data_IF_112891978572
#
_entry.id   IF_112891978572
#
_cell.length_a   1.000
_cell.length_b   1.000
_cell.length_c   1.000
_cell.angle_alpha   90.00
_cell.angle_beta   90.00
_cell.angle_gamma   90.00
#
_symmetry.space_group_name_H-M   'P 1'
#
loop_
_entity.id
_entity.type
_entity.pdbx_description
1 polymer ?
#
# COMPACT_ATOMS: atom_id res chain seq x y z
N UNK A 1 -18.18 -9.21 1.86
CA UNK A 1 -19.29 -7.77 2.45
C UNK A 1 -18.22 -6.90 2.10
N UNK A 2 -18.64 -5.98 1.48
CA UNK A 2 -17.74 -4.76 0.74
C UNK A 2 -17.42 -4.40 -1.11
N UNK A 3 -17.90 -5.18 -1.93
CA UNK A 3 -18.15 -5.37 -3.00
C UNK A 3 -19.03 -4.75 -3.49
N UNK A 4 -19.80 -3.80 -3.07
CA UNK A 4 -21.31 -3.15 -3.45
C UNK A 4 -20.43 -1.97 -3.85
N UNK A 5 -19.33 -1.70 -3.00
CA UNK A 5 -18.75 -0.39 -3.00
C UNK A 5 -17.20 -0.11 -3.87
N UNK A 6 -17.16 -1.53 -4.46
CA UNK A 6 -15.90 -1.31 -5.12
C UNK A 6 -16.26 -1.31 -6.85
N UNK A 7 -17.04 -1.23 -7.58
CA UNK A 7 -17.80 -1.30 -8.79
C UNK A 7 -16.72 -0.75 -9.46
N UNK A 8 -16.29 -1.29 -10.68
CA UNK A 8 -15.33 -0.57 -11.81
C UNK A 8 -15.67 -0.84 -13.22
N UNK A 9 -15.79 -0.27 -13.94
CA UNK A 9 -16.11 -0.57 -15.09
C UNK A 9 -15.66 -1.68 -15.66
N UNK A 10 -16.44 -2.30 -16.32
CA UNK A 10 -15.72 -3.71 -16.54
C UNK A 10 -14.74 -3.37 -17.63
N UNK A 11 -13.46 -4.25 -17.79
CA UNK A 11 -12.63 -4.01 -18.78
C UNK A 11 -12.95 -4.43 -20.00
N UNK A 12 -12.28 -4.59 -21.42
CA UNK A 12 -12.44 -5.00 -22.62
C UNK A 12 -12.12 -5.96 -22.97
N UNK A 13 -12.79 -7.03 -23.41
CA UNK A 13 -12.19 -9.15 -23.37
C UNK A 13 -10.49 -9.14 -23.62
N UNK A 14 -9.84 -8.00 -24.27
CA UNK A 14 -8.69 -7.94 -25.00
C UNK A 14 -7.70 -7.51 -23.80
N UNK A 15 -8.17 -7.08 -22.77
CA UNK A 15 -7.10 -6.75 -21.05
C UNK A 15 -6.70 -7.82 -20.83
N UNK A 16 -5.67 -7.74 -20.53
CA UNK A 16 -4.34 -8.41 -20.32
C UNK A 16 -3.82 -7.99 -19.22
N UNK A 17 -3.74 -8.71 -17.72
CA UNK A 17 -2.59 -7.85 -16.84
C UNK A 17 -1.57 -8.74 -16.71
N UNK A 18 -0.30 -8.36 -17.48
CA UNK A 18 1.16 -9.30 -17.61
C UNK A 18 1.27 -9.71 -15.96
N UNK A 19 1.94 -10.66 -15.79
CA UNK A 19 2.81 -11.33 -15.14
C UNK A 19 3.53 -10.57 -14.32
N UNK A 20 3.99 -9.82 -13.03
CA UNK A 20 5.15 -9.53 -12.55
C UNK A 20 4.81 -7.78 -13.63
N UNK A 21 4.06 -7.40 -13.44
CA UNK A 21 3.74 -5.88 -13.47
C UNK A 21 2.89 -5.35 -12.66
N UNK A 22 2.58 -4.12 -12.03
CA UNK A 22 2.15 -3.49 -11.37
C UNK A 22 1.93 -2.39 -11.92
N UNK A 23 0.72 -1.46 -11.19
CA UNK A 23 -0.02 -0.38 -11.81
C UNK A 23 0.32 0.66 -10.83
N UNK A 24 0.38 2.30 -11.40
CA UNK A 24 0.35 3.27 -10.55
C UNK A 24 -1.58 3.61 -10.07
N UNK A 25 -2.12 3.54 -8.72
CA UNK A 25 -3.40 3.04 -8.74
C UNK A 25 -3.86 4.88 -8.32
N UNK A 26 -3.13 5.36 -7.88
CA UNK A 26 -3.00 7.08 -7.76
C UNK A 26 -1.94 7.84 -7.67
N UNK A 27 -2.08 8.69 -9.09
CA UNK A 27 -0.39 9.74 -8.50
C UNK A 27 -0.55 10.55 -7.94
N UNK A 28 0.76 11.00 -7.63
CA UNK A 28 0.60 12.18 -7.04
C UNK A 28 1.17 13.71 -7.06
N UNK A 29 0.54 14.75 -7.20
CA UNK A 29 0.43 15.70 -8.16
C UNK A 29 1.65 16.98 -7.03
N UNK A 30 1.84 16.38 -6.41
CA UNK A 30 3.29 17.58 -5.61
C UNK A 30 4.54 16.64 -5.74
N UNK A 31 5.58 17.60 -5.81
CA UNK A 31 6.73 16.68 -5.79
C UNK A 31 7.95 16.97 -4.21
N UNK A 32 7.12 17.46 -3.37
CA UNK A 32 7.60 17.58 -2.38
C UNK A 32 6.27 17.46 -1.30
N UNK A 33 7.02 16.78 0.14
CA UNK A 33 6.25 16.25 1.08
C UNK A 33 5.16 15.19 1.03
N UNK A 34 5.66 14.31 -0.27
CA UNK A 34 5.04 13.34 -0.73
C UNK A 34 5.17 11.55 0.37
N UNK A 35 4.52 11.09 0.04
CA UNK A 35 4.02 9.52 0.61
C UNK A 35 4.22 8.81 -0.46
N UNK A 36 4.70 7.55 -0.76
CA UNK A 36 4.44 6.10 -1.53
C UNK A 36 3.49 5.00 -0.74
N UNK A 37 2.72 4.66 -1.01
CA UNK A 37 2.15 3.78 -0.13
C UNK A 37 2.13 2.17 -1.72
N UNK A 38 2.59 1.23 -1.23
CA UNK A 38 2.85 -0.16 -2.08
C UNK A 38 2.10 -0.68 -1.42
N UNK A 39 1.03 -1.67 -2.18
CA UNK A 39 0.18 -2.37 -1.23
C UNK A 39 -0.70 -3.44 -3.00
N UNK A 40 -1.28 -4.31 -2.08
CA UNK A 40 -2.24 -5.13 -3.31
C UNK A 40 -3.61 -5.19 -2.70
N UNK A 41 -4.46 -5.60 -3.63
CA UNK A 41 -5.73 -6.44 -2.99
C UNK A 41 -6.83 -5.64 -2.10
N UNK A 42 -7.44 -5.63 -1.05
CA UNK A 42 -7.80 -4.51 0.24
C UNK A 42 -7.26 -3.66 0.26
N UNK A 43 -6.18 -3.88 0.44
CA UNK A 43 -4.97 -2.26 0.76
C UNK A 43 -5.04 -0.96 -0.08
N UNK A 44 -5.19 -1.45 -1.50
CA UNK A 44 -5.58 -0.43 -2.57
C UNK A 44 -6.47 0.03 -2.05
N UNK A 45 -7.77 -0.54 -1.73
CA UNK A 45 -9.06 0.60 -1.72
C UNK A 45 -8.77 1.29 -0.01
N UNK A 46 -8.12 1.25 0.67
CA UNK A 46 -8.05 1.57 2.20
C UNK A 46 -6.76 2.93 1.85
N UNK A 47 -5.87 2.64 0.94
CA UNK A 47 -5.10 3.59 0.65
C UNK A 47 -5.61 4.49 -0.08
N UNK A 48 -6.45 4.46 -1.44
CA UNK A 48 -7.26 5.56 -1.98
C UNK A 48 -8.23 6.23 -1.32
N UNK A 49 -9.04 5.88 -0.41
CA UNK A 49 -9.43 6.16 1.05
C UNK A 49 -9.12 7.19 1.62
N UNK A 50 -8.31 6.49 2.25
CA UNK A 50 -7.44 7.38 2.55
C UNK A 50 -6.33 8.65 2.46
N UNK A 51 -6.04 8.34 0.76
CA UNK A 51 -5.23 9.72 0.28
C UNK A 51 -6.41 10.62 -0.16
N UNK A 52 -7.53 10.37 0.26
CA UNK A 52 -8.91 11.73 0.19
C UNK A 52 -8.05 12.99 0.68
N UNK A 53 -7.85 12.97 1.62
CA UNK A 53 -7.68 13.84 3.01
C UNK A 53 -6.46 14.21 2.36
N UNK A 54 -5.11 13.93 1.46
CA UNK A 54 -3.82 14.21 1.11
C UNK A 54 -3.92 14.33 -0.30
N UNK A 55 -4.39 15.77 -1.07
CA UNK A 55 -4.71 16.00 -1.86
C UNK A 55 -3.22 16.06 -2.89
N UNK A 56 -2.46 15.58 -3.78
CA UNK A 56 -1.11 15.21 -4.80
C UNK A 56 0.09 14.82 -3.69
N UNK A 57 -0.47 14.53 -2.41
CA UNK A 57 0.47 14.47 -1.76
C UNK A 57 0.98 12.66 -1.29
N UNK A 58 -0.01 12.13 -2.11
CA UNK A 58 -0.13 10.32 -2.00
C UNK A 58 -0.08 9.98 -3.25
N UNK A 59 1.14 8.76 -4.16
CA UNK A 59 1.43 7.78 -4.81
C UNK A 59 0.87 6.63 -4.31
N UNK A 60 -0.02 6.14 -5.05
CA UNK A 60 -0.47 4.44 -4.29
C UNK A 60 -0.13 3.83 -5.56
N UNK A 61 0.96 2.47 -5.51
CA UNK A 61 1.33 1.04 -6.33
C UNK A 61 0.20 0.06 -5.94
N UNK A 62 -0.61 -0.68 -6.74
CA UNK A 62 -0.78 -1.39 -6.76
C UNK A 62 -0.44 -2.65 -7.66
N UNK A 63 0.63 -3.71 -6.51
CA UNK A 63 1.09 -4.01 -7.09
C UNK A 63 0.80 -5.42 -7.97
N UNK A 64 -0.43 -6.06 -7.62
CA UNK A 64 -1.10 -6.90 -8.88
C UNK A 64 -0.76 -8.32 -8.84
N UNK A 65 0.57 -8.60 -8.64
CA UNK A 65 1.06 -9.48 -8.42
C UNK A 65 2.14 -9.62 -7.49
N UNK A 66 2.87 -10.83 -6.82
CA UNK A 66 3.43 -10.57 -5.52
C UNK A 66 4.61 -11.30 -5.37
N UNK A 67 4.31 -12.28 -6.68
CA UNK A 67 5.75 -13.18 -7.02
C UNK A 67 5.28 -13.31 -9.04
N UNK A 68 5.79 -13.26 -9.69
CA UNK A 68 7.49 -11.82 -9.36
C UNK A 68 6.55 -10.77 -9.32
N UNK A 69 7.36 -9.86 -8.38
CA UNK A 69 6.97 -8.68 -7.99
C UNK A 69 7.47 -7.90 -9.20
N UNK A 70 7.04 -6.60 -9.43
CA UNK A 70 7.53 -5.04 -10.02
C UNK A 70 8.34 -4.46 -9.51
N UNK A 71 9.70 -4.83 -9.37
CA UNK A 71 10.69 -4.13 -8.58
C UNK A 71 11.08 -2.74 -8.97
N UNK A 72 11.17 -3.08 -10.33
CA UNK A 72 11.26 -1.44 -10.71
C UNK A 72 10.20 -0.33 -10.77
N UNK A 73 9.10 -0.49 -10.63
CA UNK A 73 8.43 0.14 -10.26
C UNK A 73 8.16 0.61 -8.93
N UNK A 74 8.83 -0.34 -7.98
CA UNK A 74 8.41 -0.02 -7.12
C UNK A 74 9.73 0.53 -6.26
N UNK A 75 11.03 0.73 -6.51
CA UNK A 75 11.84 1.38 -6.19
C UNK A 75 12.44 2.56 -7.22
N UNK A 76 11.77 2.61 -8.40
CA UNK A 76 11.60 3.90 -8.65
C UNK A 76 10.46 4.95 -8.23
N UNK A 77 9.60 4.33 -7.45
CA UNK A 77 8.48 4.68 -7.00
C UNK A 77 8.70 5.39 -5.54
N UNK A 78 9.52 4.69 -4.73
CA UNK A 78 10.16 4.97 -3.44
C UNK A 78 11.07 5.72 -3.66
N UNK A 79 12.11 5.60 -4.70
CA UNK A 79 13.40 6.79 -4.73
C UNK A 79 12.65 8.01 -5.58
N UNK A 80 11.85 7.66 -5.87
CA UNK A 80 10.86 9.77 -6.47
C UNK A 80 10.25 9.92 -4.66
N UNK A 81 9.89 9.42 -3.91
CA UNK A 81 9.27 10.22 -2.69
C UNK A 81 10.20 10.23 -1.35
N UNK A 82 11.29 9.31 -1.04
CA UNK A 82 12.10 9.44 -0.21
C UNK A 82 11.13 8.78 1.01
N UNK A 83 9.83 8.66 1.47
CA UNK A 83 8.79 7.94 2.13
C UNK A 83 7.95 6.54 1.48
N UNK A 84 7.91 6.02 2.52
CA UNK A 84 7.32 4.67 1.68
C UNK A 84 6.29 4.02 3.23
N UNK A 85 5.15 3.54 2.90
CA UNK A 85 4.44 3.18 3.33
C UNK A 85 4.33 1.53 2.89
N UNK A 86 4.48 0.60 2.96
CA UNK A 86 4.43 -1.20 2.66
C UNK A 86 3.07 -1.75 3.33
N UNK A 87 1.51 -1.52 2.99
CA UNK A 87 0.21 -1.96 2.95
C UNK A 87 -0.07 -3.03 3.16
N UNK A 88 -0.56 -3.95 3.58
CA UNK A 88 -0.92 -5.55 3.36
C UNK A 88 -2.55 -5.73 3.65
N UNK A 89 -3.23 -6.86 4.01
CA UNK A 89 -4.36 -7.02 4.53
C UNK A 89 -3.58 -8.68 5.57
N UNK A 90 -2.48 -8.87 5.09
CA UNK A 90 -1.21 -10.27 5.88
C UNK A 90 -1.53 -9.98 7.47
N UNK A 91 -0.95 -10.96 8.26
CA UNK A 91 -0.56 -10.06 9.39
C UNK A 91 0.80 -9.70 9.36
N UNK A 92 0.97 -8.93 10.58
CA UNK A 92 2.22 -7.53 10.58
C UNK A 92 3.37 -8.39 10.37
N UNK A 93 3.60 -9.92 11.63
CA UNK A 93 4.87 -10.42 11.62
C UNK A 93 4.70 -11.51 10.17
N UNK A 94 6.02 -11.76 9.83
CA UNK A 94 6.13 -12.62 8.65
C UNK A 94 5.88 -12.23 7.61
N UNK A 95 5.17 -11.31 7.13
CA UNK A 95 4.72 -10.99 6.20
C UNK A 95 5.29 -11.03 4.77
N UNK A 96 4.76 -10.95 3.70
CA UNK A 96 5.48 -10.48 2.66
C UNK A 96 5.66 -8.90 2.54
N UNK A 97 4.66 -8.24 3.27
CA UNK A 97 4.80 -6.71 3.03
C UNK A 97 5.93 -6.12 3.82
N UNK A 98 6.80 -7.14 5.67
CA UNK A 98 7.78 -7.33 5.56
C UNK A 98 9.14 -7.56 5.43
N UNK A 99 9.00 -8.80 4.37
CA UNK A 99 10.45 -9.39 3.29
C UNK A 99 9.95 -8.15 2.00
N UNK A 100 9.22 -7.09 2.03
CA UNK A 100 9.48 -6.36 0.69
C UNK A 100 10.21 -5.38 1.58
N UNK A 101 9.84 -4.98 2.64
CA UNK A 101 10.21 -3.21 3.21
C UNK A 101 11.72 -3.41 3.19
N UNK A 102 12.27 -5.07 3.96
CA UNK A 102 13.83 -5.34 3.87
C UNK A 102 14.30 -5.27 2.31
N UNK A 103 13.92 -5.43 1.05
CA UNK A 103 14.27 -5.09 -0.13
C UNK A 103 14.55 -3.85 -0.20
N UNK A 104 13.43 -2.81 -0.14
CA UNK A 104 12.97 -1.60 -0.12
C UNK A 104 14.34 -1.00 0.56
N UNK A 105 14.06 -1.08 1.93
CA UNK A 105 15.38 -0.50 2.71
C UNK A 105 16.83 -0.87 2.12
N UNK A 106 17.06 -1.90 1.38
CA UNK A 106 18.75 -2.61 0.69
C UNK A 106 18.68 -1.90 -0.49
N UNK A 107 17.58 -1.51 -1.50
CA UNK A 107 17.93 -1.11 -2.58
C UNK A 107 17.41 0.54 -2.82
N UNK A 108 16.94 1.42 -2.00
CA UNK A 108 16.62 2.81 -2.11
C UNK A 108 16.91 3.24 -0.53
N UNK A 109 17.97 3.14 0.53
CA UNK A 109 18.26 3.59 1.43
C UNK A 109 18.90 5.22 1.46
N UNK A 110 19.84 5.13 0.49
CA UNK A 110 20.40 6.30 0.39
C UNK A 110 19.73 7.62 -0.49
N UNK A 111 17.85 7.12 -0.88
CA UNK A 111 16.91 8.06 -0.68
C UNK A 111 15.91 8.41 -0.09
N UNK A 112 16.00 7.51 0.85
CA UNK A 112 14.99 7.47 1.89
C UNK A 112 15.03 8.96 3.14
N UNK A 113 13.72 9.66 3.52
CA UNK A 113 14.27 10.85 4.03
C UNK A 113 13.63 9.75 5.70
N UNK A 114 12.85 8.89 5.73
CA UNK A 114 11.99 8.56 6.93
C UNK A 114 12.07 7.05 6.84
N UNK A 115 12.69 6.14 7.75
CA UNK A 115 12.10 4.28 7.57
C UNK A 115 11.31 4.14 6.77
N UNK A 116 11.15 3.15 6.48
CA UNK A 116 9.84 2.57 5.62
C UNK A 116 9.04 1.72 6.24
N UNK A 117 7.79 2.17 6.46
CA UNK A 117 6.80 1.59 7.19
C UNK A 117 6.05 0.72 7.05
N UNK A 118 5.46 -0.55 7.82
CA UNK A 118 4.77 -1.51 7.53
C UNK A 118 3.70 -1.54 8.13
N UNK A 119 2.26 -1.73 7.33
CA UNK A 119 0.74 -2.02 8.16
C UNK A 119 0.61 -3.31 7.52
N UNK A 120 0.37 -4.01 8.48
CA UNK A 120 -0.62 -5.53 8.20
C UNK A 120 -1.68 -5.84 9.33
N UNK A 121 -2.50 -6.67 9.20
CA UNK A 121 -3.48 -6.88 10.33
C UNK A 121 -2.43 -7.36 11.69
N UNK A 122 -3.03 -6.84 13.19
CA UNK A 122 -2.97 -6.97 14.21
C UNK A 122 -2.46 -8.99 14.00
N UNK A 123 -1.28 -9.49 15.17
CA UNK A 123 -0.67 -10.97 15.09
C UNK A 123 -2.16 -11.18 15.96
N UNK A 124 -3.01 -11.92 15.59
CA UNK A 124 -3.80 -12.96 16.59
C UNK A 124 -3.89 -14.09 16.10
N UNK A 125 -3.97 -15.33 17.46
CA UNK A 125 -4.12 -16.56 16.95
C UNK A 125 -5.09 -16.83 15.82
N UNK A 126 -5.95 -16.14 15.64
CA UNK A 126 -7.17 -16.49 14.67
C UNK A 126 -7.85 -15.60 14.28
N UNK A 127 -8.30 -15.08 13.04
CA UNK A 127 -9.35 -14.14 12.43
C UNK A 127 -10.74 -14.54 13.28
N UNK A 128 -10.80 -13.12 13.37
CA UNK A 128 -12.26 -13.27 14.31
C UNK A 128 -13.48 -13.13 13.30
N UNK A 129 -14.41 -14.03 13.76
CA UNK A 129 -15.78 -14.32 12.90
C UNK A 129 -16.46 -12.92 12.96
N UNK A 130 -16.35 -12.22 14.17
CA UNK A 130 -17.36 -11.15 14.66
C UNK A 130 -16.88 -9.48 13.99
N UNK A 131 -18.00 -9.14 13.22
CA UNK A 131 -17.24 -7.99 12.26
C UNK A 131 -16.78 -6.33 13.13
N UNK A 132 -16.88 -6.54 14.61
CA UNK A 132 -16.21 -5.85 15.34
C UNK A 132 -14.79 -5.62 15.90
N UNK A 133 -14.59 -7.15 15.81
CA UNK A 133 -13.34 -7.79 16.40
C UNK A 133 -12.18 -7.90 15.08
N UNK A 134 -13.07 -8.27 14.12
CA UNK A 134 -12.17 -7.91 12.34
C UNK A 134 -11.81 -6.88 12.03
N UNK A 135 -13.01 -5.35 12.17
CA UNK A 135 -12.40 -4.05 12.13
C UNK A 135 -11.38 -3.91 12.73
N UNK A 136 -11.32 -4.18 14.18
CA UNK A 136 -9.82 -3.72 15.08
C UNK A 136 -9.16 -4.50 14.29
N UNK A 137 -9.30 -5.60 14.10
CA UNK A 137 -7.56 -6.70 13.69
C UNK A 137 -7.09 -5.76 12.79
N UNK A 138 -7.82 -5.84 11.71
CA UNK A 138 -7.34 -5.42 10.29
C UNK A 138 -7.02 -3.58 9.97
N UNK A 139 -6.54 -3.54 9.02
CA UNK A 139 -6.29 -2.08 8.52
C UNK A 139 -7.36 -1.62 8.08
N UNK A 140 -7.62 -0.44 7.77
CA UNK A 140 -8.39 0.63 7.06
C UNK A 140 -7.89 1.80 7.00
N UNK A 141 -8.99 2.62 6.38
CA UNK A 141 -8.69 3.76 5.50
C UNK A 141 -8.04 4.87 6.87
N UNK A 142 -8.78 4.61 7.82
CA UNK A 142 -8.64 5.73 8.96
C UNK A 142 -7.08 5.50 9.50
N UNK A 143 -6.95 4.02 9.78
CA UNK A 143 -5.05 3.61 10.34
C UNK A 143 -4.64 4.29 9.72
N UNK A 144 -4.96 4.07 7.67
CA UNK A 144 -4.14 4.41 6.99
C UNK A 144 -3.81 5.92 6.47
N UNK A 145 -5.34 6.53 7.06
CA UNK A 145 -4.95 8.03 6.84
C UNK A 145 -3.93 8.19 8.20
N UNK A 146 -3.97 7.88 9.39
CA UNK A 146 -3.23 8.33 10.81
C UNK A 146 -1.85 7.59 10.56
N UNK A 147 -1.83 6.74 9.80
CA UNK A 147 -0.06 6.51 9.35
C UNK A 147 0.39 7.39 8.21
N UNK A 148 -0.02 8.04 7.82
CA UNK A 148 0.09 8.89 6.18
C UNK A 148 0.58 9.88 6.81
N UNK A 149 -0.09 10.54 7.66
CA UNK A 149 0.05 11.79 9.11
C UNK A 149 1.40 11.86 9.29
N UNK A 150 1.66 10.11 10.32
CA UNK A 150 2.78 10.44 10.82
C UNK A 150 3.88 10.25 10.23
N UNK A 151 3.97 9.68 8.87
CA UNK A 151 5.25 9.45 7.67
C UNK A 151 5.30 11.04 6.92
N UNK A 152 4.61 11.88 7.03
CA UNK A 152 4.50 13.32 6.15
C UNK A 152 5.31 14.20 7.51
N UNK A 153 4.98 13.98 8.76
CA UNK A 153 5.62 14.58 9.78
C UNK A 153 7.16 14.43 9.76
N UNK A 154 7.76 13.09 9.66
CA UNK A 154 9.43 13.13 9.41
C UNK A 154 9.85 14.16 8.62
#
# INVERSE_FOLDING_TARGET
KGTEKAKTTEPSADYIIPFGKGRIALESDNLNDTVCIITYGMGVHWALNAAKKYKGQVEIIDLRTINPIDEELVFKTVNKHGRCLVLSEEPYNNSFAQSLTGRIQEHCFEQLDAPVYVMGSENLPAIPLNSTLETRMLPNAKKVSDKIKEILSY
#
